data_IF_432080790491
#
_entry.id   IF_432080790491
#
_cell.length_a   1.000
_cell.length_b   1.000
_cell.length_c   1.000
_cell.angle_alpha   90.00
_cell.angle_beta   90.00
_cell.angle_gamma   90.00
#
_symmetry.space_group_name_H-M   'P 1'
#
loop_
_entity.id
_entity.type
_entity.pdbx_description
1 polymer ?
#
# COMPACT_ATOMS: atom_id res chain seq x y z
N UNK A 1 26.19 8.09 63.26
CA UNK A 1 24.71 9.14 62.80
C UNK A 1 25.18 9.36 61.59
N UNK A 2 24.77 8.80 60.53
CA UNK A 2 23.37 8.07 59.87
C UNK A 2 23.84 8.44 58.35
N UNK A 3 23.41 6.66 57.49
CA UNK A 3 22.61 6.19 56.52
C UNK A 3 22.01 6.83 56.48
N UNK A 4 21.43 7.00 54.61
CA UNK A 4 20.46 7.36 54.12
C UNK A 4 21.21 6.97 52.51
N UNK A 5 20.74 5.78 52.04
CA UNK A 5 19.55 5.61 51.45
C UNK A 5 19.38 6.16 49.96
N UNK A 6 20.04 5.30 49.08
CA UNK A 6 19.14 5.40 47.64
C UNK A 6 17.44 5.39 47.62
N UNK A 7 17.07 6.45 46.55
CA UNK A 7 15.67 6.94 46.44
C UNK A 7 15.49 6.27 45.00
N UNK A 8 15.20 4.79 44.77
CA UNK A 8 14.68 4.60 42.91
C UNK A 8 13.21 5.46 43.00
N UNK A 9 13.17 6.02 42.14
CA UNK A 9 11.92 6.52 41.50
C UNK A 9 11.12 5.59 40.45
N UNK A 10 10.12 4.90 41.72
CA UNK A 10 9.55 3.92 41.28
C UNK A 10 8.29 4.63 40.54
N UNK A 11 8.35 4.63 39.11
CA UNK A 11 7.26 4.65 38.00
C UNK A 11 6.33 2.76 38.15
N UNK A 12 5.37 3.00 38.66
CA UNK A 12 4.41 1.94 38.48
C UNK A 12 4.09 1.57 37.17
N UNK A 13 4.87 0.26 36.33
CA UNK A 13 4.09 -0.57 35.43
C UNK A 13 2.36 -0.93 35.82
N UNK A 14 1.70 -0.11 35.24
CA UNK A 14 0.28 -0.54 34.63
C UNK A 14 0.19 -1.87 34.00
N UNK A 15 0.80 -2.48 34.56
CA UNK A 15 0.02 -3.92 33.81
C UNK A 15 -1.39 -4.02 32.76
N UNK A 16 -1.31 -3.68 31.63
CA UNK A 16 -2.09 -3.91 31.15
C UNK A 16 -2.56 -5.35 30.45
N UNK A 17 -3.92 -5.55 30.54
CA UNK A 17 -4.76 -7.09 30.83
C UNK A 17 -4.32 -8.43 30.02
N UNK A 18 -4.34 -9.01 30.39
CA UNK A 18 -3.97 -10.81 30.89
C UNK A 18 -4.36 -11.42 28.85
N UNK A 19 -2.93 -11.80 28.65
CA UNK A 19 -2.93 -12.23 27.38
C UNK A 19 -4.09 -13.07 26.61
N UNK A 20 -4.94 -13.79 27.79
CA UNK A 20 -5.52 -14.86 27.58
C UNK A 20 -7.26 -13.89 27.15
N UNK A 21 -7.54 -12.40 27.91
CA UNK A 21 -8.35 -12.23 27.46
C UNK A 21 -8.62 -11.59 25.86
N UNK A 22 -7.27 -11.39 25.31
CA UNK A 22 -7.62 -10.84 23.72
C UNK A 22 -7.39 -11.87 22.55
N UNK A 23 -8.32 -13.37 23.44
CA UNK A 23 -8.15 -14.44 22.11
C UNK A 23 -9.86 -14.40 21.71
N UNK A 24 -10.61 -14.07 21.78
CA UNK A 24 -12.03 -14.13 21.61
C UNK A 24 -12.71 -13.55 20.77
N UNK A 25 -11.78 -12.79 19.70
CA UNK A 25 -12.18 -12.04 18.71
C UNK A 25 -11.38 -12.27 17.26
N UNK A 26 -11.52 -13.73 16.51
CA UNK A 26 -10.68 -14.07 15.97
C UNK A 26 -11.87 -14.12 14.95
N UNK A 27 -11.43 -13.05 14.20
CA UNK A 27 -12.05 -12.72 13.22
C UNK A 27 -11.88 -13.67 11.45
N UNK A 28 -13.06 -14.52 11.57
CA UNK A 28 -12.81 -15.63 10.22
C UNK A 28 -12.71 -14.97 9.12
N UNK A 29 -12.48 -15.39 7.94
CA UNK A 29 -12.47 -15.24 6.44
C UNK A 29 -13.61 -14.86 6.03
N UNK A 30 -14.61 -15.32 6.59
CA UNK A 30 -16.14 -15.08 6.66
C UNK A 30 -16.83 -13.87 6.67
N UNK A 31 -16.04 -12.95 8.01
CA UNK A 31 -16.57 -11.57 8.28
C UNK A 31 -15.78 -10.54 7.33
N UNK A 32 -15.56 -10.70 5.89
CA UNK A 32 -15.31 -9.38 5.06
C UNK A 32 -16.35 -8.39 5.53
N UNK A 33 -16.43 -7.93 6.52
CA UNK A 33 -17.13 -6.14 6.47
C UNK A 33 -17.24 -5.91 5.43
N UNK A 34 -18.21 -5.69 4.69
CA UNK A 34 -18.42 -4.73 3.39
C UNK A 34 -18.37 -3.64 3.68
N UNK A 35 -17.15 -2.89 4.07
CA UNK A 35 -16.74 -1.93 4.26
C UNK A 35 -17.06 -1.22 3.29
N UNK A 36 -18.01 -0.40 3.48
CA UNK A 36 -18.53 1.11 2.28
C UNK A 36 -17.18 1.63 2.26
N UNK A 37 -16.15 1.71 1.01
CA UNK A 37 -15.01 2.00 0.73
C UNK A 37 -15.71 3.14 0.09
N UNK A 38 -15.83 4.39 0.39
CA UNK A 38 -16.40 5.34 0.06
C UNK A 38 -14.88 6.40 -0.68
N UNK A 39 -14.24 5.84 -1.59
CA UNK A 39 -12.66 6.90 -2.12
C UNK A 39 -13.47 8.40 -2.17
N UNK A 40 -12.93 9.51 -1.31
CA UNK A 40 -13.58 10.79 -1.52
C UNK A 40 -11.95 11.35 -2.79
N UNK A 41 -12.54 12.64 -3.26
CA UNK A 41 -11.62 12.49 -4.10
C UNK A 41 -10.12 13.16 -3.69
N UNK A 42 -9.72 13.18 -2.25
CA UNK A 42 -8.37 13.26 -2.07
C UNK A 42 -7.78 12.04 -2.23
N UNK A 43 -8.67 10.98 -1.69
CA UNK A 43 -8.00 9.05 -1.62
C UNK A 43 -7.12 9.17 -3.54
N UNK A 44 -8.64 9.69 -4.52
CA UNK A 44 -8.72 9.58 -5.63
C UNK A 44 -7.12 10.21 -6.06
N UNK A 45 -7.23 11.39 -6.12
CA UNK A 45 -5.64 12.05 -6.05
C UNK A 45 -4.49 11.98 -5.94
N UNK A 46 -4.25 10.70 -4.48
CA UNK A 46 -3.04 10.21 -3.98
C UNK A 46 -2.95 8.82 -4.75
N UNK A 47 -3.97 8.26 -5.14
CA UNK A 47 -3.63 7.40 -6.35
C UNK A 47 -3.15 7.08 -7.79
N UNK A 48 -3.98 8.37 -8.10
CA UNK A 48 -3.18 9.34 -9.20
C UNK A 48 -1.69 9.59 -9.07
N UNK A 49 -1.11 10.13 -8.19
CA UNK A 49 -0.06 11.22 -8.06
C UNK A 49 1.16 9.50 -7.74
N UNK A 50 1.00 8.53 -7.24
CA UNK A 50 1.36 7.45 -5.83
C UNK A 50 2.19 6.56 -7.49
N UNK A 51 0.87 6.71 -8.66
CA UNK A 51 0.86 5.99 -10.14
C UNK A 51 2.37 6.61 -10.58
N UNK A 52 2.29 7.76 -11.14
CA UNK A 52 2.88 9.05 -11.43
C UNK A 52 4.74 9.07 -10.91
N UNK A 53 4.60 8.67 -9.53
CA UNK A 53 5.52 8.65 -8.57
C UNK A 53 6.38 7.50 -9.24
N UNK A 54 5.85 6.64 -8.51
CA UNK A 54 6.44 4.84 -9.19
C UNK A 54 6.96 4.67 -10.71
N UNK A 55 6.34 5.51 -11.50
CA UNK A 55 6.44 5.63 -12.80
C UNK A 55 7.73 6.25 -12.73
N UNK A 56 8.00 7.15 -12.47
CA UNK A 56 9.16 7.88 -12.47
C UNK A 56 10.15 7.50 -11.46
N UNK A 57 9.90 6.65 -10.57
CA UNK A 57 10.94 5.31 -10.30
C UNK A 57 11.62 4.71 -10.67
N UNK A 58 10.59 3.67 -11.68
CA UNK A 58 10.89 2.62 -12.43
C UNK A 58 11.15 3.08 -13.82
N UNK A 59 11.06 4.48 -14.26
CA UNK A 59 11.12 5.08 -15.33
C UNK A 59 10.55 4.23 -16.25
N UNK A 60 9.07 3.60 -16.14
CA UNK A 60 8.08 2.98 -16.79
C UNK A 60 7.27 2.62 -16.24
N UNK A 61 5.95 2.13 -16.80
CA UNK A 61 4.59 1.55 -16.21
C UNK A 61 5.17 -0.26 -16.33
N UNK A 62 5.66 -0.76 -16.62
CA UNK A 62 5.93 -2.32 -16.64
C UNK A 62 7.23 -2.86 -16.70
N UNK A 63 7.75 -3.54 -15.92
CA UNK A 63 8.91 -4.41 -16.05
C UNK A 63 9.14 -5.50 -16.95
N UNK A 64 8.28 -6.25 -16.90
CA UNK A 64 8.67 -7.21 -17.87
C UNK A 64 8.83 -6.77 -19.45
N UNK A 65 9.08 -7.92 -20.23
CA UNK A 65 10.13 -7.64 -21.88
C UNK A 65 9.47 -8.16 -22.30
N UNK A 66 7.75 -7.02 -22.25
CA UNK A 66 6.39 -7.04 -23.56
C UNK A 66 6.39 -5.71 -24.34
N UNK A 67 7.38 -4.97 -23.95
CA UNK A 67 7.01 -3.14 -25.07
C UNK A 67 6.49 -3.64 -26.43
N UNK A 68 7.36 -4.73 -27.25
CA UNK A 68 7.67 -5.21 -28.52
C UNK A 68 6.27 -5.69 -28.84
N UNK A 69 5.38 -6.34 -27.90
CA UNK A 69 4.85 -7.06 -27.85
C UNK A 69 2.96 -5.74 -27.55
N UNK A 70 3.41 -5.19 -26.52
CA UNK A 70 2.38 -3.81 -26.62
C UNK A 70 2.11 -3.29 -27.79
N UNK A 71 3.51 -2.87 -28.17
CA UNK A 71 3.91 -2.12 -29.26
C UNK A 71 2.61 -2.66 -30.54
N UNK A 72 3.20 -4.21 -30.73
CA UNK A 72 2.66 -4.94 -31.71
C UNK A 72 0.95 -4.92 -32.20
N UNK A 73 0.26 -4.85 -30.98
CA UNK A 73 -1.03 -4.95 -30.43
C UNK A 73 -1.71 -6.13 -30.30
N UNK A 74 -0.80 -6.93 -30.00
CA UNK A 74 -0.86 -8.54 -29.70
C UNK A 74 -1.42 -8.55 -27.87
N UNK A 75 -1.06 -7.84 -27.60
CA UNK A 75 -0.99 -7.80 -25.69
C UNK A 75 -2.71 -7.49 -25.28
N UNK A 76 -3.50 -8.28 -25.00
CA UNK A 76 -4.87 -8.10 -24.11
C UNK A 76 -4.38 -7.97 -22.82
N UNK A 77 -4.09 -7.13 -21.56
CA UNK A 77 -3.38 -6.70 -20.54
C UNK A 77 -5.24 -6.10 -19.20
N UNK A 78 -4.92 -7.44 -18.56
CA UNK A 78 -5.52 -7.12 -17.44
C UNK A 78 -5.13 -6.67 -15.80
N UNK A 79 -5.97 -5.10 -15.42
CA UNK A 79 -5.00 -4.87 -13.88
C UNK A 79 -6.41 -5.31 -12.98
N UNK A 80 -6.00 -5.66 -11.92
CA UNK A 80 -6.82 -6.34 -10.79
C UNK A 80 -6.68 -5.44 -9.69
N UNK A 81 -7.70 -4.66 -9.06
CA UNK A 81 -7.78 -3.60 -8.58
C UNK A 81 -7.33 -2.31 -8.91
N UNK A 82 -7.82 -2.11 -10.05
CA UNK A 82 -7.38 -1.01 -10.66
C UNK A 82 -7.76 0.42 -10.41
N UNK A 83 -8.51 0.32 -9.35
CA UNK A 83 -8.90 1.79 -8.55
C UNK A 83 -9.63 2.41 -9.37
N UNK A 84 -9.29 4.47 -9.55
CA UNK A 84 -9.45 5.33 -10.71
C UNK A 84 -9.19 4.60 -12.13
N UNK A 85 -8.67 3.63 -12.34
CA UNK A 85 -8.39 3.06 -13.49
C UNK A 85 -6.84 3.71 -14.39
N UNK A 86 -5.81 4.54 -13.11
CA UNK A 86 -4.42 5.50 -13.90
C UNK A 86 -4.00 4.67 -14.72
N UNK A 87 -3.64 3.29 -14.36
CA UNK A 87 -2.61 2.60 -15.14
C UNK A 87 -3.06 1.98 -16.29
N UNK A 88 -4.39 1.86 -16.29
CA UNK A 88 -5.08 1.29 -17.53
C UNK A 88 -5.30 2.14 -18.49
N UNK A 89 -5.23 3.43 -18.05
CA UNK A 89 -5.60 5.01 -18.97
C UNK A 89 -4.37 4.82 -19.47
N UNK A 90 -3.78 4.91 -18.60
CA UNK A 90 -1.59 5.29 -19.18
C UNK A 90 -1.50 4.10 -20.07
N UNK A 91 -1.27 3.36 -19.65
CA UNK A 91 -1.06 2.24 -21.08
C UNK A 91 -1.76 2.53 -22.36
N UNK A 92 -2.88 2.26 -21.99
CA UNK A 92 -4.04 2.16 -23.09
C UNK A 92 -3.49 3.93 -23.94
N UNK A 93 -3.23 4.77 -23.39
CA UNK A 93 -2.86 6.01 -23.92
C UNK A 93 -1.30 5.49 -25.19
N UNK A 94 -0.28 5.28 -23.99
CA UNK A 94 1.02 4.74 -24.50
C UNK A 94 1.05 4.02 -25.35
N UNK A 95 0.19 2.93 -25.52
CA UNK A 95 -0.15 1.47 -26.67
C UNK A 95 -1.39 1.43 -27.15
N UNK A 96 -2.02 2.12 -28.37
CA UNK A 96 -2.91 1.84 -28.71
C UNK A 96 -3.16 1.04 -29.43
N UNK A 97 -2.54 0.17 -30.07
CA UNK A 97 -2.96 -1.01 -30.54
C UNK A 97 -3.40 -2.52 -29.81
N UNK A 98 -2.89 -2.18 -27.91
CA UNK A 98 -3.20 -3.09 -27.43
C UNK A 98 -4.50 -2.56 -26.65
N UNK A 99 -4.95 -3.85 -26.05
CA UNK A 99 -6.44 -3.49 -25.06
C UNK A 99 -5.72 -3.54 -23.71
N UNK A 100 -6.42 -2.85 -23.04
CA UNK A 100 -6.36 -2.53 -21.47
C UNK A 100 -7.63 -2.81 -20.97
N UNK A 101 -7.70 -3.41 -20.11
CA UNK A 101 -9.21 -3.86 -19.01
C UNK A 101 -8.29 -4.15 -17.60
N UNK A 102 -9.70 -3.18 -17.12
CA UNK A 102 -8.82 -2.58 -15.23
C UNK A 102 -10.40 -3.57 -14.81
N UNK A 103 -10.16 -3.75 -13.77
CA UNK A 103 -11.57 -4.20 -12.57
C UNK A 103 -11.27 -4.21 -11.46
N UNK A 104 -12.23 -3.84 -10.54
CA UNK A 104 -12.31 -3.44 -9.36
C UNK A 104 -13.75 -3.56 -8.47
N UNK A 105 -13.66 -3.48 -7.32
CA UNK A 105 -14.78 -3.63 -6.35
C UNK A 105 -15.91 -2.73 -6.45
N UNK A 106 -15.69 -1.64 -6.34
CA UNK A 106 -15.68 -0.20 -6.65
C UNK A 106 -15.64 0.43 -7.79
N UNK A 107 -17.12 0.91 -7.79
CA UNK A 107 -17.04 1.97 -9.26
C UNK A 107 -16.09 3.15 -9.21
N UNK A 108 -14.87 3.54 -9.23
CA UNK A 108 -14.47 4.77 -9.08
C UNK A 108 -13.84 4.96 -10.45
N UNK A 109 -13.25 3.80 -11.46
CA UNK A 109 -12.42 4.30 -12.63
C UNK A 109 -13.96 5.10 -13.34
N UNK A 110 -13.22 5.31 -14.28
CA UNK A 110 -14.14 6.51 -15.27
C UNK A 110 -14.93 5.40 -16.03
N UNK A 111 -16.49 5.62 -17.01
CA UNK A 111 -17.17 4.91 -18.14
C UNK A 111 -17.46 6.05 -19.03
N UNK A 112 -16.88 7.07 -19.14
CA UNK A 112 -17.65 8.20 -20.27
C UNK A 112 -16.01 8.26 -20.87
N UNK A 113 -15.32 9.04 -20.41
CA UNK A 113 -13.83 9.46 -20.86
C UNK A 113 -12.86 8.98 -20.63
N UNK A 114 -12.99 8.11 -21.81
CA UNK A 114 -11.40 7.27 -21.96
C UNK A 114 -10.97 6.21 -23.67
N UNK A 115 -9.61 6.33 -23.70
CA UNK A 115 -9.60 5.55 -24.61
C UNK A 115 -10.42 4.36 -25.14
N UNK A 116 -10.03 4.22 -26.31
CA UNK A 116 -11.20 3.29 -27.23
C UNK A 116 -10.97 1.96 -26.60
N UNK A 117 -9.50 1.32 -26.28
CA UNK A 117 -8.89 0.21 -25.96
C UNK A 117 -8.49 -0.11 -24.77
N UNK A 118 -9.52 0.91 -23.37
CA UNK A 118 -9.57 0.68 -22.03
C UNK A 118 -11.30 0.73 -21.86
N UNK A 119 -11.04 -0.80 -20.93
CA UNK A 119 -12.53 -1.33 -20.69
C UNK A 119 -12.02 -1.13 -19.34
N UNK A 120 -13.27 -0.91 -18.73
CA UNK A 120 -13.47 -1.33 -16.73
C UNK A 120 -14.71 -2.08 -16.76
N UNK A 121 -14.96 -2.80 -15.46
CA UNK A 121 -15.76 -3.76 -15.49
C UNK A 121 -15.81 -4.12 -13.74
N UNK A 122 -16.72 -3.75 -13.15
CA UNK A 122 -17.30 -3.72 -11.51
C UNK A 122 -16.92 -5.38 -11.69
N UNK A 123 -15.69 -5.57 -10.38
CA UNK A 123 -15.96 -7.14 -10.13
C UNK A 123 -15.74 -6.93 -8.79
N UNK A 124 -15.85 -7.74 -7.86
CA UNK A 124 -15.88 -8.30 -6.31
C UNK A 124 -14.99 -8.89 -6.02
N UNK A 125 -15.26 -10.05 -6.79
CA UNK A 125 -14.31 -11.76 -6.17
C UNK A 125 -13.01 -12.38 -7.58
N UNK A 126 -11.95 -12.40 -7.03
CA UNK A 126 -10.90 -12.76 -7.83
C UNK A 126 -11.50 -14.13 -8.26
N UNK A 127 -12.21 -15.38 -7.70
CA UNK A 127 -12.64 -16.76 -8.18
C UNK A 127 -13.83 -16.53 -9.16
N UNK A 128 -14.21 -15.52 -9.43
CA UNK A 128 -15.22 -15.55 -10.33
C UNK A 128 -15.17 -14.22 -11.23
N UNK A 129 -13.69 -14.09 -11.90
CA UNK A 129 -13.64 -13.36 -13.00
C UNK A 129 -14.98 -13.74 -14.48
N UNK A 130 -15.84 -12.70 -14.73
CA UNK A 130 -16.57 -12.72 -15.73
C UNK A 130 -15.55 -12.25 -17.38
N UNK A 131 -14.81 -13.34 -17.49
CA UNK A 131 -14.02 -13.76 -18.46
C UNK A 131 -13.34 -15.43 -18.31
N UNK A 132 -13.55 -15.64 -19.70
CA UNK A 132 -12.49 -16.84 -20.36
C UNK A 132 -11.63 -17.56 -19.62
N UNK A 133 -11.07 -18.51 -18.97
CA UNK A 133 -9.39 -18.51 -19.34
C UNK A 133 -8.78 -18.03 -20.06
N UNK A 134 -7.40 -18.02 -20.03
CA UNK A 134 -6.65 -17.46 -21.32
C UNK A 134 -7.16 -16.22 -22.01
N UNK A 135 -8.21 -15.49 -21.18
CA UNK A 135 -8.50 -14.24 -21.93
C UNK A 135 -7.39 -13.22 -21.98
N UNK A 136 -6.66 -12.95 -21.06
CA UNK A 136 -5.24 -12.17 -20.71
C UNK A 136 -4.33 -12.88 -20.75
N UNK A 137 -3.18 -11.96 -21.86
CA UNK A 137 -2.04 -12.26 -22.05
C UNK A 137 -0.89 -11.98 -21.48
N UNK A 138 -1.05 -10.07 -20.43
CA UNK A 138 -0.44 -10.07 -19.24
C UNK A 138 -1.31 -9.97 -18.40
N UNK A 139 -1.10 -9.60 -17.18
CA UNK A 139 -1.86 -9.02 -16.28
C UNK A 139 -1.27 -8.55 -15.02
N UNK A 140 -1.09 -7.39 -14.53
CA UNK A 140 -0.77 -6.07 -14.07
C UNK A 140 -1.29 -6.39 -12.36
N UNK A 141 -0.83 -6.42 -11.59
CA UNK A 141 -1.13 -6.24 -10.01
C UNK A 141 -0.52 -5.29 -9.51
N UNK A 142 -0.91 -3.65 -9.64
CA UNK A 142 -0.02 -2.81 -8.64
C UNK A 142 -0.11 -2.86 -6.92
N UNK A 143 0.48 -4.46 -6.14
CA UNK A 143 0.49 -4.59 -4.80
C UNK A 143 0.49 -3.36 -4.10
N UNK A 144 1.21 -2.66 -4.59
CA UNK A 144 1.96 -0.95 -3.66
C UNK A 144 0.55 -0.41 -3.11
N UNK A 145 0.04 -0.40 -3.83
CA UNK A 145 -2.07 0.84 -3.09
C UNK A 145 -1.85 -0.15 -2.12
N UNK A 146 -2.26 -1.25 -2.51
CA UNK A 146 -2.74 -2.21 -1.35
C UNK A 146 -1.74 -3.17 -0.23
N UNK A 147 -0.78 -3.07 -0.27
CA UNK A 147 -0.12 -3.56 0.55
C UNK A 147 0.32 -2.71 1.86
N UNK A 148 -0.06 -1.43 1.19
CA UNK A 148 -0.02 -0.23 2.46
C UNK A 148 -1.09 -0.19 3.12
N UNK A 149 -2.37 -0.47 3.00
CA UNK A 149 -3.48 -0.64 3.90
C UNK A 149 -4.07 -1.74 4.84
N UNK A 150 -3.36 -2.77 4.07
CA UNK A 150 -4.19 -4.23 5.51
C UNK A 150 -2.22 -4.42 6.15
N UNK A 151 -1.02 -5.39 5.33
CA UNK A 151 0.18 -5.03 6.14
C UNK A 151 1.02 -4.33 6.91
N UNK A 152 0.77 -3.30 5.63
CA UNK A 152 1.79 -2.17 6.60
C UNK A 152 1.13 -1.26 7.75
N UNK A 153 -0.59 -1.43 7.98
CA UNK A 153 -1.71 -0.88 8.88
C UNK A 153 -0.81 -2.27 10.11
N UNK A 154 -1.20 -3.05 9.75
CA UNK A 154 -0.79 -4.36 10.80
C UNK A 154 1.09 -4.23 11.61
N UNK A 155 1.42 -4.08 10.47
CA UNK A 155 3.30 -3.77 11.15
C UNK A 155 3.06 -2.43 11.51
N UNK A 156 2.28 -1.25 11.38
CA UNK A 156 2.16 0.06 12.18
C UNK A 156 1.92 -0.37 13.80
N UNK A 157 0.80 -1.02 13.38
CA UNK A 157 -0.05 -1.45 15.21
C UNK A 157 0.98 -2.30 15.62
N UNK A 158 1.75 -3.36 15.16
CA UNK A 158 2.93 -4.18 15.78
C UNK A 158 3.66 -2.93 16.26
N UNK A 159 4.58 -2.32 15.79
CA UNK A 159 5.66 -1.29 15.66
C UNK A 159 4.81 -0.13 16.84
N UNK A 160 3.90 0.39 17.09
CA UNK A 160 3.41 1.23 17.67
C UNK A 160 2.68 0.52 19.46
N UNK A 161 2.26 -0.87 19.49
CA UNK A 161 2.37 -1.66 20.21
C UNK A 161 3.58 -2.19 20.85
N UNK A 162 4.51 -2.50 20.45
CA UNK A 162 5.84 -2.84 20.41
C UNK A 162 6.94 -1.58 21.04
N UNK A 163 6.75 -0.51 20.86
CA UNK A 163 7.78 0.65 21.04
C UNK A 163 8.82 0.19 19.63
N UNK A 164 8.41 -0.14 18.50
CA UNK A 164 9.49 -0.68 17.44
C UNK A 164 9.28 0.38 16.33
N UNK A 165 10.52 1.02 16.01
CA UNK A 165 10.94 2.01 14.71
C UNK A 165 10.60 1.45 13.31
N UNK A 166 9.38 2.28 13.08
CA UNK A 166 8.44 1.52 11.81
C UNK A 166 9.85 1.37 10.31
N UNK A 167 10.72 1.98 10.34
CA UNK A 167 11.37 1.89 9.42
C UNK A 167 12.45 0.43 9.68
N UNK A 168 12.27 0.14 10.75
CA UNK A 168 13.24 -1.66 10.90
C UNK A 168 11.90 -2.78 9.82
N UNK A 169 10.35 -1.95 10.06
CA UNK A 169 9.92 -3.53 9.79
C UNK A 169 9.57 -3.36 8.40
N UNK A 170 9.31 -1.84 7.81
CA UNK A 170 9.20 -1.81 6.45
C UNK A 170 10.19 -2.67 5.53
N UNK A 171 11.17 -2.43 6.17
CA UNK A 171 12.52 -3.29 5.41
C UNK A 171 12.14 -4.72 5.24
N UNK A 172 11.52 -5.54 6.07
CA UNK A 172 11.14 -6.44 6.26
C UNK A 172 9.80 -7.11 5.23
N UNK A 173 9.13 -6.65 5.06
CA UNK A 173 8.14 -7.21 3.73
C UNK A 173 8.59 -7.84 3.06
N UNK A 174 7.25 -9.42 3.04
CA UNK A 174 7.67 -10.79 2.20
C UNK A 174 7.70 -10.85 1.12
N UNK A 175 8.70 -11.48 0.77
CA UNK A 175 8.83 -11.39 -1.00
C UNK A 175 8.29 -12.81 -1.61
N UNK A 176 7.74 -13.82 -1.27
CA UNK A 176 7.48 -15.00 -1.20
C UNK A 176 5.88 -15.32 -2.04
N UNK A 177 5.79 -15.88 -3.09
CA UNK A 177 3.92 -16.42 -3.75
C UNK A 177 4.81 -17.82 -4.18
N UNK A 178 4.78 -19.20 -3.42
CA UNK A 178 5.35 -20.20 -4.16
C UNK A 178 4.65 -21.12 -5.25
N UNK A 179 3.45 -20.07 -5.60
CA UNK A 179 2.50 -20.43 -7.28
C UNK A 179 3.15 -20.25 -8.21
N UNK A 180 3.84 -19.00 -8.49
CA UNK A 180 4.17 -18.72 -9.35
C UNK A 180 5.77 -19.27 -9.47
N UNK A 181 6.27 -19.57 -11.62
CA UNK A 181 6.80 -19.74 -11.71
C UNK A 181 7.20 -19.09 -12.61
N UNK A 182 8.75 -19.42 -13.22
CA UNK A 182 9.79 -18.21 -13.79
C UNK A 182 9.33 -16.65 -13.24
N UNK A 183 9.80 -16.60 -11.87
CA UNK A 183 9.90 -15.14 -11.95
C UNK A 183 11.10 -14.30 -12.17
N UNK A 184 10.78 -13.61 -12.47
CA UNK A 184 11.84 -11.95 -12.22
C UNK A 184 11.61 -11.62 -11.34
N UNK A 185 12.26 -10.96 -10.29
CA UNK A 185 12.35 -9.96 -9.36
C UNK A 185 12.74 -9.15 -9.56
N UNK A 186 12.28 -7.55 -9.24
CA UNK A 186 13.30 -6.34 -9.30
C UNK A 186 13.45 -5.77 -8.01
N UNK A 187 14.31 -5.03 -7.70
CA UNK A 187 14.36 -4.41 -6.38
C UNK A 187 14.39 -3.06 -6.65
N UNK A 188 14.04 -2.37 -6.12
CA UNK A 188 14.55 -1.06 -5.90
C UNK A 188 14.64 -0.18 -4.86
N UNK A 189 15.37 0.88 -4.44
CA UNK A 189 15.28 1.11 -3.06
C UNK A 189 14.81 2.45 -3.25
N UNK A 190 14.28 2.76 -2.80
CA UNK A 190 13.11 4.16 -2.74
C UNK A 190 13.46 5.16 -1.59
N UNK A 191 14.29 5.93 -1.58
CA UNK A 191 14.70 6.87 -0.41
C UNK A 191 13.38 7.51 0.17
N UNK A 192 13.34 7.92 1.49
CA UNK A 192 11.92 8.40 1.95
C UNK A 192 12.52 9.46 2.82
N UNK A 193 11.99 10.90 2.61
CA UNK A 193 12.33 11.99 3.38
C UNK A 193 13.01 13.17 2.67
N UNK A 194 13.69 14.18 3.12
CA UNK A 194 13.77 15.14 2.90
C UNK A 194 15.43 15.31 2.21
N UNK A 195 15.96 14.14 3.15
CA UNK A 195 17.33 14.36 2.69
C UNK A 195 17.23 14.09 1.70
N UNK A 196 16.80 12.89 0.83
CA UNK A 196 16.47 12.55 -0.40
C UNK A 196 16.47 13.11 -1.59
N UNK A 197 15.64 14.41 -1.34
CA UNK A 197 15.34 15.67 -1.92
C UNK A 197 13.94 15.51 -2.58
N UNK A 198 13.91 15.79 -3.70
CA UNK A 198 12.10 16.04 -4.14
C UNK A 198 11.92 14.91 -4.23
N UNK A 199 12.43 13.56 -4.46
CA UNK A 199 11.64 12.15 -4.99
C UNK A 199 11.39 11.79 -3.52
N UNK A 200 12.24 11.78 -2.50
CA UNK A 200 12.11 11.22 -1.15
C UNK A 200 10.82 11.92 -0.31
N UNK A 201 10.94 13.49 -0.77
CA UNK A 201 9.53 14.43 0.19
C UNK A 201 8.65 13.64 -0.54
N UNK A 202 8.12 13.66 -1.93
CA UNK A 202 7.55 13.13 -2.33
C UNK A 202 6.51 11.94 -2.17
N UNK A 203 8.09 10.41 -1.73
CA UNK A 203 7.47 9.36 -1.22
C UNK A 203 7.18 9.85 0.51
N UNK A 204 7.54 10.27 1.21
CA UNK A 204 7.13 10.74 2.83
C UNK A 204 5.65 11.11 2.10
N UNK A 205 5.54 12.08 1.57
CA UNK A 205 3.77 12.67 1.81
C UNK A 205 3.16 12.01 1.54
N UNK A 206 3.47 11.04 -0.11
CA UNK A 206 2.13 9.49 -0.13
C UNK A 206 2.41 8.65 0.68
N UNK A 207 3.17 8.52 1.80
CA UNK A 207 2.96 7.73 3.02
C UNK A 207 2.29 8.07 4.04
N UNK A 208 2.74 9.04 4.65
CA UNK A 208 2.04 9.96 5.35
C UNK A 208 0.60 10.63 5.22
N UNK A 209 0.11 10.54 3.96
CA UNK A 209 -1.02 10.66 3.42
C UNK A 209 -1.86 9.54 3.98
N UNK A 210 -1.51 8.65 3.41
CA UNK A 210 -1.61 7.09 3.34
C UNK A 210 -2.04 6.94 4.73
N UNK A 211 -0.66 6.82 5.63
CA UNK A 211 -0.98 6.77 6.87
C UNK A 211 -2.03 7.26 7.81
N UNK A 212 -2.31 9.01 7.82
CA UNK A 212 -3.71 9.57 8.00
C UNK A 212 -4.92 9.39 7.68
N UNK A 213 -5.12 8.46 6.59
CA UNK A 213 -6.24 8.31 5.91
C UNK A 213 -6.69 6.84 6.98
N UNK A 214 -5.93 6.30 7.12
CA UNK A 214 -6.57 5.18 8.72
C UNK A 214 -6.67 5.66 10.20
N UNK A 215 -6.37 7.26 10.52
CA UNK A 215 -6.19 7.67 11.42
C UNK A 215 -7.18 6.75 12.37
N UNK A 216 -8.89 7.22 11.96
CA UNK A 216 -9.82 7.10 13.12
C UNK A 216 -9.88 5.52 13.30
N UNK A 217 -9.63 4.48 12.28
CA UNK A 217 -9.53 2.94 12.37
C UNK A 217 -7.83 2.50 13.49
N UNK A 218 -6.97 3.78 13.35
CA UNK A 218 -5.63 2.79 14.58
C UNK A 218 -6.09 3.39 15.40
N UNK A 219 -6.94 4.96 15.72
CA UNK A 219 -7.11 5.70 17.02
C UNK A 219 -8.03 4.29 17.76
N UNK A 220 -9.07 4.32 17.11
CA UNK A 220 -10.28 2.86 18.01
C UNK A 220 -9.24 1.95 17.70
N UNK A 221 -8.39 1.08 17.06
CA UNK A 221 -7.55 -0.23 17.23
C UNK A 221 -6.85 -0.12 18.50
N UNK A 222 -6.24 1.29 18.53
CA UNK A 222 -5.31 1.32 19.90
C UNK A 222 -5.26 1.95 20.82
N UNK A 223 -6.90 2.43 20.77
CA UNK A 223 -7.25 2.67 22.22
C UNK A 223 -6.69 4.65 22.31
N UNK A 224 -6.39 5.40 21.37
CA UNK A 224 -5.54 6.39 21.80
C UNK A 224 -6.15 7.77 20.64
N UNK A 225 -5.95 8.64 21.57
CA UNK A 225 -6.32 9.86 20.44
C UNK A 225 -5.62 10.45 19.37
N UNK A 226 -6.66 11.23 18.51
CA UNK A 226 -5.93 11.71 17.16
C UNK A 226 -4.76 12.77 17.96
N UNK A 227 -4.57 13.67 18.35
CA UNK A 227 -3.13 14.04 18.57
C UNK A 227 -2.33 12.70 19.29
N UNK A 228 -2.31 12.41 20.10
CA UNK A 228 -1.24 10.94 19.86
C UNK A 228 -0.94 10.16 19.03
N UNK A 229 -1.50 10.48 18.33
CA UNK A 229 -1.44 9.02 16.87
C UNK A 229 -0.69 10.35 16.00
N UNK A 230 -0.91 11.62 16.22
CA UNK A 230 -0.49 13.02 15.16
C UNK A 230 1.31 12.73 15.50
N UNK A 231 1.20 12.72 17.06
CA UNK A 231 3.15 12.79 17.68
C UNK A 231 3.48 11.16 17.49
N UNK A 232 3.16 10.24 17.53
CA UNK A 232 3.88 9.25 16.86
C UNK A 232 4.27 9.31 15.26
N UNK A 233 3.10 10.47 14.52
CA UNK A 233 3.60 10.59 13.06
C UNK A 233 4.51 10.99 13.07
N UNK A 234 4.75 12.72 13.55
CA UNK A 234 6.29 13.45 13.98
C UNK A 234 7.34 12.70 14.43
N UNK A 235 6.99 11.71 15.10
CA UNK A 235 8.37 10.80 15.67
C UNK A 235 8.61 9.83 14.63
N UNK A 236 7.98 9.79 13.46
CA UNK A 236 8.03 8.44 12.34
C UNK A 236 9.14 9.31 11.02
N UNK A 237 8.55 10.68 10.88
CA UNK A 237 9.25 11.37 10.09
C UNK A 237 10.27 11.62 11.19
N UNK A 238 11.16 12.45 11.94
CA UNK A 238 12.09 12.17 12.81
C UNK A 238 13.16 11.35 12.41
N UNK A 239 12.69 9.95 12.90
CA UNK A 239 13.08 8.48 12.35
C UNK A 239 13.86 7.99 11.41
N UNK A 240 12.79 8.74 10.17
CA UNK A 240 12.85 8.24 8.92
C UNK A 240 14.24 9.23 8.30
N UNK A 241 13.74 10.82 8.79
CA UNK A 241 14.89 11.66 8.44
C UNK A 241 16.31 11.33 9.08
N UNK A 242 16.69 11.22 10.34
CA UNK A 242 17.82 10.91 11.01
C UNK A 242 18.68 8.98 10.66
N UNK A 243 17.80 8.25 9.78
CA UNK A 243 18.19 7.20 9.44
C UNK A 243 18.34 6.78 8.30
N UNK A 244 18.16 8.36 7.51
CA UNK A 244 17.62 7.92 5.76
C UNK A 244 17.51 6.72 5.20
N UNK A 245 15.90 6.59 5.89
CA UNK A 245 15.15 5.58 5.92
C UNK A 245 15.12 5.26 4.19
N UNK A 246 15.35 4.22 3.65
CA UNK A 246 14.99 4.02 2.35
C UNK A 246 13.72 2.81 2.51
N UNK A 247 12.85 2.19 1.33
CA UNK A 247 12.16 1.12 1.35
C UNK A 247 12.32 0.11 0.33
N UNK A 248 12.09 -1.28 -0.01
CA UNK A 248 12.57 -1.98 -1.19
C UNK A 248 11.51 -2.43 -1.78
N UNK A 249 10.61 -1.36 -2.96
CA UNK A 249 10.09 -2.06 -4.12
C UNK A 249 10.25 -2.99 -4.77
N UNK A 250 8.97 -4.10 -4.64
CA UNK A 250 9.80 -5.14 -5.94
C UNK A 250 8.57 -5.10 -7.10
N UNK A 251 9.29 -5.61 -8.47
CA UNK A 251 8.30 -5.25 -9.92
C UNK A 251 8.33 -6.16 -10.35
#
# INVERSE_FOLDING_TARGET
MGTQQSKRLNTKQKTFANKSELKQNIITPETIIKVDVKYDSKTIDRIHSHHYLLKHIWKNNFSSPIRSLLESGIIDALEIKCGPGTWILDMATEFPRSSFTGIDAVQIFPSEIKPKNAKFVLADQPEHLPFSSSTFSYVHINLIEHMYSEHLFWQMISCFENHVPLSKSISLLPSHCERLKNMNILQNDIPVGKWAGLIGELVMDDLLTTFKSHNDKICNILNITPEQYNLYLEDVVKEIEENHTRYSTLN
#
